data_IF_693741597041
#
_entry.id   IF_693741597041
#
_cell.length_a   1.000
_cell.length_b   1.000
_cell.length_c   1.000
_cell.angle_alpha   90.00
_cell.angle_beta   90.00
_cell.angle_gamma   90.00
#
_symmetry.space_group_name_H-M   'P 1'
#
loop_
_entity.id
_entity.type
_entity.pdbx_description
1 polymer ?
#
# COMPACT_ATOMS: atom_id res chain seq x y z
N UNK A 1 4.74 3.40 -6.96
CA UNK A 1 5.19 2.31 -6.45
C UNK A 1 4.69 1.46 -7.73
N UNK A 2 4.79 0.43 -8.42
CA UNK A 2 4.12 -0.68 -9.12
C UNK A 2 4.45 -1.95 -7.67
N UNK A 3 3.12 -2.27 -7.63
CA UNK A 3 3.48 -3.26 -6.32
C UNK A 3 3.45 -4.92 -7.18
N UNK A 4 3.95 -4.42 -8.19
CA UNK A 4 4.27 -5.84 -9.35
C UNK A 4 4.99 -6.63 -8.63
N UNK A 5 6.08 -6.11 -8.28
CA UNK A 5 7.61 -6.82 -7.04
C UNK A 5 7.49 -7.61 -5.84
N UNK A 6 6.84 -8.25 -5.44
CA UNK A 6 6.40 -8.62 -4.32
C UNK A 6 7.43 -9.96 -4.00
N UNK A 7 8.27 -10.26 -4.57
CA UNK A 7 9.42 -11.10 -4.69
C UNK A 7 10.64 -11.31 -6.09
N UNK A 8 11.33 -11.83 -5.54
CA UNK A 8 12.09 -12.43 -6.73
C UNK A 8 12.34 -14.03 -6.05
N UNK A 9 12.06 -14.97 -7.53
CA UNK A 9 12.58 -15.72 -7.61
C UNK A 9 13.36 -16.27 -8.83
N UNK A 10 14.47 -16.88 -9.30
CA UNK A 10 15.18 -16.69 -10.50
C UNK A 10 15.47 -17.94 -10.37
N UNK A 11 14.86 -18.94 -11.70
CA UNK A 11 15.22 -20.23 -11.33
C UNK A 11 16.17 -21.10 -12.46
N UNK A 12 17.13 -21.85 -11.73
CA UNK A 12 17.57 -22.09 -12.94
C UNK A 12 17.90 -23.69 -12.94
N UNK A 13 18.31 -24.24 -14.45
CA UNK A 13 17.96 -25.25 -14.85
C UNK A 13 18.19 -26.64 -14.24
N UNK A 14 17.86 -28.08 -14.10
CA UNK A 14 18.07 -29.33 -13.70
C UNK A 14 19.77 -29.53 -13.62
N UNK A 15 20.75 -29.12 -14.07
CA UNK A 15 22.04 -29.40 -14.09
C UNK A 15 22.95 -28.19 -13.81
N UNK A 16 22.73 -27.28 -13.03
CA UNK A 16 23.34 -26.53 -11.94
C UNK A 16 24.46 -27.12 -11.12
N UNK A 17 25.69 -27.26 -10.49
CA UNK A 17 26.82 -27.33 -10.06
C UNK A 17 25.85 -26.58 -8.35
N UNK A 18 26.14 -28.35 -7.82
CA UNK A 18 25.67 -27.68 -6.34
C UNK A 18 26.15 -26.08 -5.76
N UNK A 19 27.13 -25.63 -5.61
CA UNK A 19 27.65 -24.75 -5.46
C UNK A 19 27.05 -23.47 -5.89
N UNK A 20 26.76 -23.54 -7.10
CA UNK A 20 25.97 -22.01 -7.94
C UNK A 20 24.86 -22.32 -7.29
N UNK A 21 23.55 -23.50 -7.17
CA UNK A 21 22.58 -23.50 -6.55
C UNK A 21 22.02 -23.02 -5.05
N UNK A 22 23.60 -23.04 -4.75
CA UNK A 22 23.91 -22.71 -3.15
C UNK A 22 23.90 -21.20 -3.55
N UNK A 23 24.48 -20.56 -3.81
CA UNK A 23 24.81 -18.84 -4.22
C UNK A 23 23.40 -18.26 -4.92
N UNK A 24 22.95 -18.94 -5.70
CA UNK A 24 21.44 -18.57 -6.07
C UNK A 24 20.43 -18.48 -5.03
N UNK A 25 20.22 -19.66 -4.45
CA UNK A 25 19.40 -19.52 -3.04
C UNK A 25 19.80 -18.59 -1.96
N UNK A 26 21.38 -18.32 -1.48
CA UNK A 26 21.88 -17.24 -0.48
C UNK A 26 21.26 -15.26 -1.38
N UNK A 27 21.22 -15.69 -2.98
CA UNK A 27 20.98 -14.11 -3.09
C UNK A 27 19.46 -14.43 -3.34
N UNK A 28 18.51 -15.35 -3.95
CA UNK A 28 17.08 -15.23 -3.45
C UNK A 28 16.60 -14.55 -2.26
N UNK A 29 17.29 -15.36 -1.29
CA UNK A 29 16.78 -14.89 0.14
C UNK A 29 17.20 -13.86 0.61
N UNK A 30 18.34 -13.15 -0.18
CA UNK A 30 19.14 -11.86 0.39
C UNK A 30 18.14 -10.39 -0.33
N UNK A 31 17.97 -10.94 -1.41
CA UNK A 31 17.07 -10.09 -1.95
C UNK A 31 15.62 -10.20 -1.63
N UNK A 32 14.98 -11.06 -0.99
CA UNK A 32 13.45 -11.42 -0.52
C UNK A 32 13.63 -10.69 1.07
N UNK A 33 14.65 -10.83 1.51
CA UNK A 33 14.57 -10.47 2.89
C UNK A 33 14.46 -8.52 2.81
N UNK A 34 15.67 -7.61 1.64
CA UNK A 34 15.84 -6.34 1.32
C UNK A 34 14.06 -5.81 1.03
N UNK A 35 13.49 -6.67 0.09
CA UNK A 35 11.81 -6.27 0.16
C UNK A 35 11.24 -6.35 1.35
N UNK A 36 11.40 -7.31 2.02
CA UNK A 36 10.89 -7.71 3.72
C UNK A 36 10.82 -6.59 4.12
N UNK A 37 12.38 -6.00 4.40
CA UNK A 37 12.86 -4.64 5.15
C UNK A 37 11.43 -3.69 4.87
N UNK A 38 12.17 -3.33 3.25
CA UNK A 38 11.20 -2.22 2.73
C UNK A 38 9.35 -1.53 3.15
N UNK A 39 8.84 -2.86 2.98
CA UNK A 39 7.74 -3.41 3.49
C UNK A 39 7.23 -3.53 4.98
N UNK A 40 8.39 -4.09 5.88
CA UNK A 40 7.97 -3.64 7.03
C UNK A 40 8.01 -2.11 7.82
N UNK A 41 8.94 -1.33 7.06
CA UNK A 41 9.09 -0.21 7.11
C UNK A 41 7.74 0.68 6.23
N UNK A 42 6.99 -0.03 6.13
CA UNK A 42 5.63 1.11 6.02
C UNK A 42 4.73 0.87 6.73
N UNK A 43 3.83 2.11 7.18
CA UNK A 43 2.62 2.15 7.96
C UNK A 43 1.69 1.23 8.51
N UNK A 44 2.17 -0.41 8.88
CA UNK A 44 1.16 -1.55 8.57
C UNK A 44 0.69 -2.05 9.81
N UNK A 45 -0.36 -2.29 10.52
CA UNK A 45 -0.47 -2.59 11.60
C UNK A 45 -0.16 -4.09 12.14
N UNK A 46 -0.22 -4.65 13.50
CA UNK A 46 0.43 -5.43 13.96
C UNK A 46 -0.38 -6.74 13.14
N UNK A 47 -1.93 -6.62 12.57
CA UNK A 47 -2.51 -8.06 12.05
C UNK A 47 -1.74 -7.97 10.59
N UNK A 48 -1.62 -6.55 9.53
CA UNK A 48 -0.82 -6.80 8.68
C UNK A 48 0.57 -7.38 8.67
N UNK A 49 1.35 -7.04 9.33
CA UNK A 49 2.89 -7.49 9.44
C UNK A 49 2.63 -8.86 9.84
N UNK A 50 1.64 -9.77 10.66
CA UNK A 50 2.28 -11.29 11.08
C UNK A 50 1.47 -11.76 9.65
N UNK A 51 1.08 -11.21 8.54
CA UNK A 51 0.38 -11.82 7.26
C UNK A 51 1.47 -11.71 6.60
N UNK A 52 2.59 -10.80 6.82
CA UNK A 52 3.56 -10.84 5.39
C UNK A 52 4.72 -11.94 5.73
N UNK A 53 4.80 -12.84 4.84
CA UNK A 53 5.85 -13.67 4.72
C UNK A 53 6.28 -13.48 2.75
N UNK A 54 7.50 -13.70 2.73
CA UNK A 54 8.49 -14.02 1.24
C UNK A 54 8.64 -15.28 1.12
N UNK A 55 8.10 -15.46 -0.35
CA UNK A 55 8.02 -17.04 -0.63
C UNK A 55 9.40 -16.59 -1.87
N UNK A 56 10.23 -18.20 -1.36
CA UNK A 56 11.78 -18.12 -2.71
C UNK A 56 12.04 -19.70 -2.72
N UNK A 57 12.12 -19.93 -4.24
CA UNK A 57 12.15 -20.97 -4.52
C UNK A 57 13.43 -21.08 -5.77
N UNK A 58 13.53 -22.16 -5.08
CA UNK A 58 14.40 -22.68 -6.77
C UNK A 58 13.68 -24.15 -7.33
N UNK A 59 13.73 -24.63 -8.11
CA UNK A 59 13.57 -25.48 -8.82
C UNK A 59 13.82 -26.68 -7.98
N UNK A 60 12.29 -27.30 -7.12
CA UNK A 60 12.43 -28.00 -6.24
C UNK A 60 11.05 -27.78 -5.01
N UNK A 61 11.51 -26.70 -4.18
CA UNK A 61 11.02 -26.35 -3.29
C UNK A 61 10.81 -24.65 -3.05
N UNK A 62 9.63 -24.52 -2.07
CA UNK A 62 9.27 -23.23 -1.96
C UNK A 62 9.71 -22.81 -0.24
N UNK A 63 9.44 -21.51 0.01
CA UNK A 63 10.06 -21.06 1.72
C UNK A 63 9.58 -20.13 1.99
N UNK A 64 8.94 -19.82 3.36
CA UNK A 64 8.78 -18.52 3.33
C UNK A 64 9.41 -17.93 4.58
N UNK A 65 10.17 -16.90 4.25
CA UNK A 65 10.84 -15.63 5.03
C UNK A 65 9.64 -15.17 5.51
N UNK A 66 10.07 -14.67 7.52
CA UNK A 66 9.78 -13.87 8.17
C UNK A 66 10.33 -13.81 9.19
N UNK A 67 10.51 -11.90 9.80
CA UNK A 67 11.33 -11.90 10.71
C UNK A 67 10.71 -12.26 11.90
N UNK A 68 11.64 -12.68 12.98
CA UNK A 68 11.61 -12.69 14.04
C UNK A 68 12.46 -12.55 14.89
N UNK A 69 12.49 -11.16 16.15
CA UNK A 69 12.81 -10.36 16.75
C UNK A 69 14.35 -9.62 15.68
N UNK A 70 15.45 -9.80 15.89
CA UNK A 70 16.38 -9.31 14.75
C UNK A 70 16.66 -10.05 13.73
N UNK A 71 16.41 -10.88 13.52
CA UNK A 71 16.57 -12.13 12.79
C UNK A 71 15.65 -12.62 11.14
N UNK A 72 16.39 -13.06 10.76
CA UNK A 72 14.92 -13.33 9.55
C UNK A 72 14.85 -15.00 9.36
N UNK A 73 14.15 -15.73 9.87
CA UNK A 73 13.82 -17.04 9.78
C UNK A 73 13.03 -17.32 8.32
N UNK A 74 13.96 -18.12 7.11
CA UNK A 74 13.44 -18.89 6.41
C UNK A 74 13.03 -20.13 6.70
N UNK A 75 11.60 -20.62 6.43
CA UNK A 75 10.32 -22.09 6.62
C UNK A 75 10.74 -22.71 5.25
N UNK A 76 10.58 -24.10 5.48
CA UNK A 76 10.85 -24.56 3.99
C UNK A 76 9.09 -24.87 4.32
N UNK A 77 8.09 -24.79 3.44
CA UNK A 77 6.81 -24.77 3.11
C UNK A 77 6.23 -25.83 2.30
N UNK A 78 7.38 -26.35 1.36
CA UNK A 78 6.76 -27.46 -0.02
C UNK A 78 7.78 -27.84 -0.91
N UNK A 79 7.75 -29.17 -1.27
CA UNK A 79 8.35 -29.09 -2.14
C UNK A 79 7.52 -28.92 -4.17
N UNK A 80 8.32 -28.37 -5.18
CA UNK A 80 7.96 -27.97 -5.75
C UNK A 80 8.10 -29.04 -6.86
N UNK A 81 7.56 -30.22 -7.56
CA UNK A 81 7.77 -31.25 -8.54
C UNK A 81 7.28 -30.50 -9.99
N UNK A 82 7.96 -30.74 -11.10
CA UNK A 82 7.36 -30.89 -12.49
C UNK A 82 6.88 -32.00 -13.02
N UNK A 83 5.39 -32.47 -13.16
CA UNK A 83 4.89 -33.52 -14.32
C UNK A 83 5.81 -34.06 -14.94
N UNK A 84 6.55 -35.00 -14.58
CA UNK A 84 7.61 -36.01 -15.71
C UNK A 84 6.90 -36.57 -16.47
N UNK A 85 5.76 -37.56 -15.80
CA UNK A 85 5.18 -38.84 -15.65
C UNK A 85 3.83 -38.35 -15.53
N UNK A 86 2.91 -39.19 -15.93
CA UNK A 86 1.53 -39.21 -14.64
C UNK A 86 1.57 -40.58 -13.77
N UNK A 87 2.78 -41.39 -13.57
CA UNK A 87 2.76 -41.64 -12.33
C UNK A 87 2.91 -40.41 -11.04
N UNK A 88 3.60 -39.66 -11.36
CA UNK A 88 4.05 -38.28 -10.44
C UNK A 88 2.64 -37.21 -10.41
N UNK A 89 1.45 -37.61 -10.65
CA UNK A 89 0.54 -36.81 -10.63
C UNK A 89 0.50 -36.40 -9.11
N UNK A 90 0.00 -37.13 -8.66
CA UNK A 90 -0.18 -36.91 -6.84
C UNK A 90 1.06 -35.62 -6.33
N UNK A 91 2.17 -35.85 -6.43
CA UNK A 91 3.16 -34.76 -6.56
C UNK A 91 3.25 -33.41 -7.38
N UNK A 92 2.44 -33.59 -8.29
CA UNK A 92 1.83 -32.61 -8.92
C UNK A 92 0.97 -31.78 -8.50
N UNK A 93 -0.04 -32.33 -7.64
CA UNK A 93 -0.85 -32.10 -7.03
C UNK A 93 -0.46 -30.95 -6.07
N UNK A 94 -0.52 -31.64 -5.32
CA UNK A 94 0.85 -31.34 -4.45
C UNK A 94 0.99 -29.49 -4.69
N UNK A 95 1.72 -29.66 -5.89
CA UNK A 95 2.86 -28.66 -6.47
C UNK A 95 1.88 -27.33 -6.44
N UNK A 96 0.60 -28.10 -7.43
CA UNK A 96 -0.72 -27.16 -7.74
C UNK A 96 -1.29 -26.58 -6.42
N UNK A 97 -1.46 -27.08 -5.31
CA UNK A 97 -1.88 -26.39 -4.20
C UNK A 97 -1.28 -25.41 -3.71
N UNK A 98 0.39 -25.66 -3.49
CA UNK A 98 1.40 -24.72 -3.35
C UNK A 98 1.23 -23.25 -4.09
N UNK A 99 1.32 -23.57 -5.29
CA UNK A 99 1.26 -22.55 -6.54
C UNK A 99 -0.14 -21.58 -6.06
N UNK A 100 -1.12 -22.28 -5.90
CA UNK A 100 -2.48 -21.48 -5.40
C UNK A 100 -2.62 -20.94 -4.90
N UNK A 101 -1.55 -20.99 -3.71
CA UNK A 101 -2.17 -20.78 -2.01
C UNK A 101 -1.22 -19.36 -1.80
N UNK A 102 0.27 -19.69 -2.75
CA UNK A 102 1.09 -18.82 -3.16
C UNK A 102 0.41 -17.40 -3.59
N UNK A 103 0.23 -17.65 -5.02
CA UNK A 103 -0.98 -16.75 -5.89
C UNK A 103 -2.09 -15.93 -4.88
N UNK A 104 -2.40 -16.98 -4.18
CA UNK A 104 -3.63 -16.19 -3.24
C UNK A 104 -3.24 -14.80 -2.27
N UNK A 105 -1.65 -15.69 -1.16
CA UNK A 105 -0.89 -14.91 -0.69
C UNK A 105 -0.94 -13.46 -0.99
N UNK A 106 -0.43 -13.57 -2.52
CA UNK A 106 0.15 -12.31 -3.71
C UNK A 106 -0.80 -11.60 -3.22
N UNK A 107 -2.19 -12.17 -3.85
CA UNK A 107 -3.51 -11.03 -3.65
C UNK A 107 -3.30 -10.67 -2.50
N UNK A 108 -3.57 -11.09 -1.33
CA UNK A 108 -3.74 -10.42 0.04
C UNK A 108 -2.59 -9.23 0.63
N UNK A 109 -1.57 -9.79 -0.10
CA UNK A 109 -0.56 -8.73 -0.03
C UNK A 109 -0.38 -7.51 -0.88
N UNK A 110 -0.89 -8.05 -2.05
CA UNK A 110 -1.08 -6.65 -2.34
C UNK A 110 -2.70 -5.81 -2.17
N UNK A 111 -3.79 -6.35 -1.27
CA UNK A 111 -4.41 -5.42 -1.41
C UNK A 111 -3.82 -4.83 0.41
N UNK A 112 -3.07 -5.55 1.32
CA UNK A 112 -2.81 -4.31 2.58
C UNK A 112 -1.88 -3.62 2.02
N UNK A 113 -0.50 -3.47 1.17
CA UNK A 113 0.22 -2.86 0.24
C UNK A 113 0.26 -1.79 -0.07
N UNK A 114 -0.92 -1.87 -1.17
CA UNK A 114 -1.82 -0.97 -2.07
C UNK A 114 -2.12 0.69 -1.10
N UNK A 115 -2.91 0.15 0.20
CA UNK A 115 -2.81 1.25 0.62
C UNK A 115 -1.96 1.79 1.65
N UNK A 116 -1.03 0.70 2.16
CA UNK A 116 0.02 1.51 2.76
C UNK A 116 0.81 2.16 2.08
N UNK A 117 1.20 1.80 0.78
CA UNK A 117 2.05 2.43 -0.05
C UNK A 117 1.35 4.30 -0.23
N UNK A 118 -0.08 3.93 -0.50
CA UNK A 118 -0.80 5.56 0.03
C UNK A 118 -0.13 6.42 0.88
N UNK A 119 -0.67 5.53 1.89
CA UNK A 119 -0.39 6.60 3.20
C UNK A 119 0.98 6.87 3.59
N UNK A 120 1.78 6.15 2.90
CA UNK A 120 3.40 6.28 3.27
C UNK A 120 3.56 7.62 2.27
N UNK A 121 3.61 7.82 1.42
CA UNK A 121 3.41 8.86 -0.18
C UNK A 121 2.45 10.09 0.41
N UNK A 122 1.37 9.97 0.96
CA UNK A 122 0.74 11.10 1.37
C UNK A 122 1.39 11.40 2.84
N UNK A 123 1.66 11.18 4.08
CA UNK A 123 2.66 11.11 4.87
C UNK A 123 3.88 12.20 4.55
N UNK A 124 4.40 11.72 3.35
CA UNK A 124 6.03 12.26 3.18
C UNK A 124 5.50 13.65 2.53
N UNK A 125 4.22 14.27 1.38
CA UNK A 125 3.83 14.90 1.48
C UNK A 125 3.30 16.04 2.69
N UNK A 126 2.63 15.66 3.64
CA UNK A 126 2.41 16.24 4.87
C UNK A 126 3.51 16.88 5.18
N UNK A 127 4.67 15.60 5.60
CA UNK A 127 5.76 15.87 6.28
C UNK A 127 6.39 17.46 5.87
N UNK A 128 6.65 17.95 4.21
CA UNK A 128 7.24 18.57 3.87
C UNK A 128 6.58 20.12 4.23
N UNK A 129 5.22 20.13 4.33
CA UNK A 129 3.98 21.10 5.06
C UNK A 129 4.59 21.03 6.78
N UNK A 130 4.59 19.88 7.51
CA UNK A 130 4.46 20.24 8.83
C UNK A 130 5.98 20.60 9.49
N UNK A 131 7.24 20.45 8.71
CA UNK A 131 8.31 20.30 8.69
C UNK A 131 8.78 21.49 7.93
N UNK A 132 8.28 22.39 8.08
CA UNK A 132 8.99 23.98 7.24
C UNK A 132 10.27 23.57 7.33
N UNK A 133 10.85 23.44 5.84
CA UNK A 133 12.52 24.02 5.78
C UNK A 133 13.17 24.60 7.14
N UNK A 134 13.92 23.99 7.99
CA UNK A 134 14.89 24.72 9.01
C UNK A 134 15.66 25.55 8.69
N UNK A 135 15.94 25.92 7.38
CA UNK A 135 16.84 27.01 6.52
C UNK A 135 16.68 27.50 6.11
N UNK A 136 15.60 28.79 6.30
CA UNK A 136 15.58 30.35 6.00
C UNK A 136 15.93 30.98 7.44
N UNK A 137 16.72 31.97 7.52
CA UNK A 137 16.40 33.14 8.48
C UNK A 137 15.12 33.65 8.61
N UNK A 138 14.44 33.36 9.42
CA UNK A 138 13.61 33.93 9.83
C UNK A 138 13.40 35.14 10.21
N UNK A 139 12.97 36.03 9.45
CA UNK A 139 12.87 37.48 9.48
C UNK A 139 12.31 37.55 10.76
N UNK A 140 12.15 38.43 11.80
CA UNK A 140 11.45 38.85 12.75
C UNK A 140 10.07 39.58 12.60
N UNK A 141 9.16 38.76 12.12
CA UNK A 141 7.78 38.74 12.10
C UNK A 141 7.07 37.69 11.16
N UNK A 142 6.41 36.29 11.24
CA UNK A 142 5.32 36.31 10.46
C UNK A 142 3.73 37.07 10.38
N UNK A 143 3.64 38.04 9.75
CA UNK A 143 2.50 37.76 9.87
C UNK A 143 1.31 37.27 9.47
N UNK A 144 0.68 36.82 10.32
CA UNK A 144 -0.56 35.79 9.78
C UNK A 144 -1.43 36.07 9.19
N UNK A 145 -1.50 36.03 8.05
CA UNK A 145 -2.71 36.53 7.65
C UNK A 145 -3.62 35.78 6.74
N UNK A 146 -4.79 35.21 8.20
CA UNK A 146 -6.25 34.55 8.91
C UNK A 146 -6.93 35.12 9.46
N UNK A 147 -7.15 36.72 8.80
CA UNK A 147 -8.09 37.41 9.63
C UNK A 147 -9.52 37.85 8.23
N UNK A 148 -10.20 36.56 8.54
CA UNK A 148 -11.44 36.97 7.53
C UNK A 148 -11.97 38.12 8.17
N UNK A 149 -11.75 38.75 6.91
CA UNK A 149 -12.11 40.55 6.77
C UNK A 149 -13.62 40.43 6.70
N UNK A 150 -14.47 40.99 8.02
CA UNK A 150 -15.70 40.98 8.30
C UNK A 150 -16.19 42.17 7.52
N UNK A 151 -16.46 42.17 5.93
CA UNK A 151 -17.31 42.72 5.12
C UNK A 151 -18.48 43.85 6.25
N UNK A 152 -17.99 45.37 6.50
CA UNK A 152 -19.20 45.58 7.24
C UNK A 152 -20.20 46.21 6.32
N UNK A 153 -21.51 45.53 6.13
CA UNK A 153 -22.46 45.91 5.72
C UNK A 153 -22.39 47.56 5.88
N UNK A 154 -22.77 48.64 4.71
CA UNK A 154 -22.90 50.05 5.03
C UNK A 154 -24.32 49.60 5.73
N UNK A 155 -24.22 50.53 6.70
CA UNK A 155 -25.65 50.54 7.24
C UNK A 155 -26.08 51.55 5.96
N UNK A 156 -27.41 51.08 5.39
CA UNK A 156 -28.30 52.01 4.36
C UNK A 156 -28.74 53.06 5.68
N UNK A 157 -28.87 54.24 5.21
CA UNK A 157 -29.62 55.32 6.21
C UNK A 157 -31.12 55.17 6.07
N UNK A 158 -31.72 54.90 7.43
CA UNK A 158 -33.13 54.47 7.52
C UNK A 158 -34.05 56.15 6.71
N UNK A 159 -34.54 56.00 5.86
CA UNK A 159 -35.44 56.95 5.49
C UNK A 159 -36.54 56.45 5.47
N UNK A 160 -37.44 56.83 5.77
CA UNK A 160 -39.09 56.62 6.64
C UNK A 160 -39.65 55.99 5.43
N UNK A 161 -40.73 55.32 6.51
CA UNK A 161 -41.72 54.48 5.54
C UNK A 161 -43.30 55.38 5.14
N UNK A 162 -43.61 55.57 4.11
CA UNK A 162 -45.16 55.12 4.55
C UNK A 162 -45.61 55.41 2.05
N UNK A 163 -45.98 54.14 1.78
CA UNK A 163 -47.22 53.98 1.43
C UNK A 163 -48.00 52.77 0.53
N UNK A 164 -49.03 52.07 1.30
CA UNK A 164 -49.64 51.59 0.58
C UNK A 164 -50.00 51.31 -0.76
N UNK A 165 -50.20 50.37 -1.59
CA UNK A 165 -50.77 49.43 -2.49
C UNK A 165 -51.65 48.13 -2.41
N UNK A 166 -52.27 47.97 -2.07
CA UNK A 166 -53.18 46.72 -2.32
C UNK A 166 -53.88 46.90 -3.75
N UNK A 167 -53.49 45.44 -4.36
CA UNK A 167 -54.06 45.16 -5.57
C UNK A 167 -53.56 43.33 -5.27
N UNK A 168 -54.84 42.69 -4.73
CA UNK A 168 -55.64 41.58 -5.46
C UNK A 168 -55.02 40.39 -6.18
N UNK A 169 -55.48 39.10 -5.39
CA UNK A 169 -55.68 37.49 -5.86
C UNK A 169 -56.51 37.44 -6.72
N UNK A 170 -55.59 36.45 -7.70
CA UNK A 170 -56.63 35.98 -8.73
C UNK A 170 -56.38 34.23 -8.00
N UNK A 171 -57.10 33.69 -7.86
CA UNK A 171 -56.96 32.02 -8.10
C UNK A 171 -57.29 31.87 -9.48
N UNK A 172 -56.60 30.70 -10.05
CA UNK A 172 -56.58 30.04 -10.86
C UNK A 172 -56.04 28.42 -10.92
N UNK A 173 -56.65 27.29 -10.45
CA UNK A 173 -57.11 26.21 -10.80
C UNK A 173 -56.29 25.19 -11.82
N UNK A 174 -56.43 24.13 -11.31
CA UNK A 174 -56.32 23.00 -11.73
C UNK A 174 -55.12 22.29 -12.57
N UNK A 175 -55.02 20.81 -12.07
CA UNK A 175 -54.57 19.82 -13.41
C UNK A 175 -53.50 19.51 -13.68
N UNK A 176 -52.36 18.71 -13.98
CA UNK A 176 -52.75 17.30 -13.45
C UNK A 176 -51.57 16.23 -13.41
#
# INVERSE_FOLDING_TARGET
MNVELLGSSEWKRSNVGKKLGEFQQIKNIRTNTAILETIESMPLNDDQRSKIFFFAGDVGYMMAIKKVDSAYVAYHIGDLALLVSLSCLDDFKQTLDLLFSFRHHHFELKRILAPSCRRQANSQVLNMYRCGNASAKRSSSPGTFFSPKKKQQKKIPAENPTKTITIESDEDDETN
#
